data_IF_631955061401
#
_entry.id   IF_631955061401
#
_cell.length_a   1.000
_cell.length_b   1.000
_cell.length_c   1.000
_cell.angle_alpha   90.00
_cell.angle_beta   90.00
_cell.angle_gamma   90.00
#
_symmetry.space_group_name_H-M   'P 1'
#
loop_
_entity.id
_entity.type
_entity.pdbx_description
1 polymer ?
#
# COMPACT_ATOMS: atom_id res chain seq x y z
N UNK A 1 1.87 8.25 26.64
CA UNK A 1 0.81 7.42 27.34
C UNK A 1 -0.44 8.48 27.17
N UNK A 2 -0.50 10.05 27.34
CA UNK A 2 -1.82 10.77 27.62
C UNK A 2 -2.22 11.59 26.70
N UNK A 3 -1.19 11.14 25.43
CA UNK A 3 -1.65 11.17 24.29
C UNK A 3 -2.12 10.05 23.50
N UNK A 4 -2.48 8.97 23.80
CA UNK A 4 -2.52 8.19 22.66
C UNK A 4 -3.71 7.01 24.05
N UNK A 5 -4.04 7.71 25.00
CA UNK A 5 -4.79 6.66 26.21
C UNK A 5 -4.31 5.42 26.03
N UNK A 6 -3.25 5.05 26.39
CA UNK A 6 -2.58 3.90 26.47
C UNK A 6 -0.88 3.53 26.91
N UNK A 7 -0.84 2.93 27.92
CA UNK A 7 0.51 2.40 27.94
C UNK A 7 1.46 1.59 28.02
N UNK A 8 0.77 1.32 26.60
CA UNK A 8 1.08 -0.28 26.38
C UNK A 8 2.73 0.43 25.45
N UNK A 9 3.06 1.42 25.09
CA UNK A 9 3.77 1.91 24.31
C UNK A 9 5.14 2.53 25.22
N UNK A 10 6.59 2.19 25.06
CA UNK A 10 7.25 2.47 26.07
C UNK A 10 7.98 3.65 25.83
N UNK A 11 7.92 3.97 24.28
CA UNK A 11 8.74 4.92 23.65
C UNK A 11 7.99 4.98 22.30
N UNK A 12 8.52 6.71 21.37
CA UNK A 12 7.85 6.56 20.39
C UNK A 12 8.68 8.07 19.76
N UNK A 13 8.78 8.35 18.79
CA UNK A 13 8.93 9.25 18.51
C UNK A 13 7.65 9.73 17.12
N UNK A 14 7.55 11.17 17.64
CA UNK A 14 6.32 11.95 17.10
C UNK A 14 6.62 13.03 15.94
N UNK A 15 6.24 12.36 14.78
CA UNK A 15 6.53 13.59 13.83
C UNK A 15 5.65 14.21 13.83
N UNK A 16 5.94 15.38 13.69
CA UNK A 16 5.19 16.76 13.46
C UNK A 16 4.18 17.17 12.81
N UNK A 17 5.13 16.76 10.95
CA UNK A 17 4.85 17.08 9.53
C UNK A 17 4.19 15.78 9.27
N UNK A 18 3.64 15.22 9.43
CA UNK A 18 2.81 13.73 9.26
C UNK A 18 1.40 14.19 9.17
N UNK A 19 0.59 13.29 8.10
CA UNK A 19 -0.72 13.70 7.87
C UNK A 19 -1.44 12.46 7.68
N UNK A 20 -2.81 11.81 7.96
CA UNK A 20 -3.27 11.25 8.30
C UNK A 20 -4.16 11.48 6.96
N UNK A 21 -4.38 10.48 5.69
CA UNK A 21 -5.39 10.89 4.74
C UNK A 21 -6.27 9.45 4.23
N UNK A 22 -7.78 9.71 4.33
CA UNK A 22 -8.30 8.25 3.94
C UNK A 22 -7.68 7.90 2.23
N UNK A 23 -6.97 6.61 2.04
CA UNK A 23 -6.62 6.40 0.81
C UNK A 23 -7.86 6.33 -0.55
N UNK A 24 -8.59 5.72 0.15
CA UNK A 24 -10.22 5.36 -0.77
C UNK A 24 -10.42 6.72 -1.56
N UNK A 25 -10.92 7.93 -0.08
CA UNK A 25 -11.37 9.12 -0.31
C UNK A 25 -10.37 9.99 -1.20
N UNK A 26 -9.23 9.62 -1.27
CA UNK A 26 -7.91 10.09 -1.94
C UNK A 26 -8.40 10.14 -3.35
N UNK A 27 -8.46 9.05 -3.90
CA UNK A 27 -8.54 8.39 -4.80
C UNK A 27 -9.62 9.10 -5.88
N UNK A 28 -10.74 8.64 -5.23
CA UNK A 28 -11.51 9.05 -5.46
C UNK A 28 -12.16 10.60 -5.59
N UNK A 29 -11.29 11.21 -4.63
CA UNK A 29 -11.62 12.51 -5.06
C UNK A 29 -10.40 12.76 -6.60
N UNK A 30 -9.20 12.24 -6.08
CA UNK A 30 -8.45 12.66 -7.55
C UNK A 30 -9.57 12.47 -8.78
N UNK A 31 -10.37 11.25 -9.01
CA UNK A 31 -11.01 11.09 -10.24
C UNK A 31 -12.07 11.69 -10.25
N UNK A 32 -12.80 12.05 -9.19
CA UNK A 32 -14.05 13.14 -9.43
C UNK A 32 -13.64 14.30 -10.16
N UNK A 33 -12.11 14.85 -9.43
CA UNK A 33 -11.79 16.17 -10.30
C UNK A 33 -10.71 16.12 -11.56
N UNK A 34 -10.69 15.25 -12.03
CA UNK A 34 -10.52 15.23 -13.89
C UNK A 34 -10.73 16.09 -14.43
N UNK A 35 -9.68 17.08 -15.26
CA UNK A 35 -10.00 18.06 -15.86
C UNK A 35 -10.83 17.28 -17.07
N UNK A 36 -11.35 18.07 -18.40
CA UNK A 36 -12.72 17.90 -19.38
C UNK A 36 -11.45 17.15 -20.43
N UNK A 37 -10.25 17.21 -20.26
CA UNK A 37 -9.45 16.77 -21.40
C UNK A 37 -9.40 15.20 -21.10
N UNK A 38 -9.23 14.88 -19.96
CA UNK A 38 -8.99 13.38 -19.63
C UNK A 38 -10.45 12.43 -19.25
N UNK A 39 -10.40 11.49 -19.87
CA UNK A 39 -11.25 10.54 -20.14
C UNK A 39 -11.12 8.81 -19.12
N UNK A 40 -11.79 9.09 -18.00
CA UNK A 40 -11.39 7.86 -17.17
C UNK A 40 -12.51 6.34 -17.46
N UNK A 41 -11.91 5.38 -17.78
CA UNK A 41 -12.36 4.02 -18.45
C UNK A 41 -12.19 3.41 -17.11
N UNK A 42 -13.19 3.24 -16.70
CA UNK A 42 -13.07 1.93 -15.44
C UNK A 42 -14.49 0.36 -15.97
N UNK A 43 -13.32 -0.42 -14.92
CA UNK A 43 -13.65 -1.93 -15.91
C UNK A 43 -13.22 -2.28 -17.38
N UNK A 44 -11.94 -1.77 -17.45
CA UNK A 44 -11.23 -1.79 -18.74
C UNK A 44 -9.96 -2.31 -18.42
N UNK A 45 -9.60 -3.44 -18.45
CA UNK A 45 -8.51 -4.07 -18.40
C UNK A 45 -7.76 -4.40 -19.51
N UNK A 46 -6.51 -3.95 -19.36
CA UNK A 46 -5.99 -3.90 -20.23
C UNK A 46 -5.05 -5.28 -20.50
N UNK A 47 -5.03 -6.36 -21.56
CA UNK A 47 -4.35 -7.47 -21.17
C UNK A 47 -2.93 -7.50 -21.74
N UNK A 48 -2.70 -6.69 -22.78
CA UNK A 48 -1.38 -7.13 -23.67
C UNK A 48 -1.04 -5.18 -23.82
N UNK A 49 0.43 -5.30 -23.66
CA UNK A 49 0.79 -3.78 -24.30
C UNK A 49 1.76 -4.27 -25.30
N UNK A 50 1.62 -3.52 -26.53
CA UNK A 50 2.78 -4.29 -27.56
C UNK A 50 2.69 -2.51 -28.73
N UNK A 51 4.01 -2.59 -29.25
CA UNK A 51 4.36 -1.58 -29.92
C UNK A 51 5.21 -0.44 -29.53
N UNK A 52 5.59 -0.19 -30.23
CA UNK A 52 6.99 1.37 -29.56
C UNK A 52 5.99 2.85 -30.24
N UNK A 53 5.37 2.86 -31.25
CA UNK A 53 4.82 3.96 -32.07
C UNK A 53 3.88 3.86 -33.09
N UNK A 54 2.80 3.56 -32.77
CA UNK A 54 1.95 4.23 -31.51
C UNK A 54 1.94 3.25 -30.74
N UNK A 55 1.84 3.10 -29.34
CA UNK A 55 1.61 1.97 -28.10
C UNK A 55 0.08 1.58 -28.66
N UNK A 56 0.43 -0.13 -28.36
CA UNK A 56 -0.83 -0.64 -28.74
C UNK A 56 -1.66 -1.34 -27.47
N UNK A 57 -2.17 -1.04 -27.31
CA UNK A 57 -3.03 -1.46 -25.43
C UNK A 57 -4.20 -2.75 -26.40
N UNK A 58 -4.51 -3.97 -26.04
CA UNK A 58 -5.27 -4.75 -26.28
C UNK A 58 -6.13 -4.91 -25.10
N UNK A 59 -7.41 -4.77 -25.67
CA UNK A 59 -8.47 -4.97 -24.31
C UNK A 59 -9.08 -6.18 -24.63
N UNK A 60 -10.59 -6.31 -24.08
CA UNK A 60 -11.22 -7.41 -23.92
C UNK A 60 -12.03 -7.11 -25.45
N UNK A 61 -12.43 -5.99 -25.53
CA UNK A 61 -13.50 -5.86 -26.94
C UNK A 61 -12.94 -4.86 -27.74
N UNK A 62 -11.78 -4.85 -27.98
CA UNK A 62 -11.13 -3.79 -28.93
C UNK A 62 -9.17 -3.18 -28.68
N UNK A 63 -9.13 -2.12 -29.08
CA UNK A 63 -7.63 -1.74 -29.09
C UNK A 63 -7.12 -0.26 -28.68
N UNK A 64 -6.91 0.10 -27.91
CA UNK A 64 -6.71 1.76 -27.64
C UNK A 64 -4.93 1.72 -28.21
N UNK A 65 -5.23 2.79 -29.40
CA UNK A 65 -3.62 3.22 -29.73
C UNK A 65 -3.23 4.86 -28.84
N UNK A 66 -1.86 4.63 -28.40
CA UNK A 66 -1.44 5.98 -27.88
C UNK A 66 0.11 6.21 -28.36
N UNK A 67 0.54 7.59 -28.55
CA UNK A 67 1.77 7.62 -29.06
C UNK A 67 2.87 7.30 -27.55
N UNK A 68 2.31 7.94 -26.19
CA UNK A 68 2.96 7.42 -24.70
C UNK A 68 2.02 6.61 -24.33
N UNK A 69 2.84 5.59 -23.39
CA UNK A 69 2.05 4.86 -22.18
C UNK A 69 2.77 5.35 -21.02
N UNK A 70 2.22 5.90 -19.91
CA UNK A 70 2.26 5.22 -18.59
C UNK A 70 1.46 3.74 -17.67
N UNK A 71 2.53 2.98 -17.45
CA UNK A 71 2.00 2.08 -16.59
C UNK A 71 2.15 2.13 -15.18
N UNK A 72 1.18 2.50 -14.75
CA UNK A 72 1.05 2.94 -13.09
C UNK A 72 0.41 1.58 -12.51
N UNK A 73 0.65 0.38 -12.96
CA UNK A 73 -0.19 -0.66 -12.47
C UNK A 73 0.54 -1.75 -11.27
N UNK A 74 1.20 -1.09 -10.59
CA UNK A 74 2.55 -1.49 -9.47
C UNK A 74 2.88 -2.77 -10.25
N UNK A 75 2.53 -3.97 -8.91
CA UNK A 75 2.94 -5.05 -8.82
C UNK A 75 2.11 -6.00 -10.41
N UNK A 76 0.73 -5.63 -10.50
CA UNK A 76 0.46 -5.97 -11.55
C UNK A 76 1.22 -6.15 -13.29
N UNK A 77 1.96 -4.88 -13.47
CA UNK A 77 2.76 -4.69 -14.16
C UNK A 77 3.54 -6.19 -15.16
N UNK A 78 3.53 -7.05 -13.73
CA UNK A 78 4.21 -8.46 -14.34
C UNK A 78 3.16 -8.81 -15.26
N UNK A 79 2.19 -9.31 -15.21
CA UNK A 79 1.24 -9.81 -16.24
C UNK A 79 1.61 -8.69 -17.21
N UNK A 80 1.63 -7.72 -17.60
CA UNK A 80 1.68 -6.91 -18.83
C UNK A 80 3.21 -7.24 -19.28
N UNK A 81 4.11 -8.29 -18.46
CA UNK A 81 5.27 -8.44 -19.15
C UNK A 81 6.57 -7.69 -18.91
N UNK A 82 5.84 -6.64 -17.91
CA UNK A 82 7.13 -5.70 -17.57
C UNK A 82 7.64 -5.78 -15.76
N UNK A 83 8.58 -5.51 -15.85
CA UNK A 83 8.93 -5.99 -14.03
C UNK A 83 9.07 -7.20 -13.83
N UNK A 84 8.66 -8.42 -14.78
CA UNK A 84 8.24 -9.94 -14.12
C UNK A 84 10.11 -10.49 -13.16
N UNK A 85 9.71 -10.93 -12.11
CA UNK A 85 10.51 -11.16 -11.08
C UNK A 85 11.60 -10.54 -10.45
N UNK A 86 10.79 -9.10 -10.60
CA UNK A 86 11.26 -7.64 -9.49
C UNK A 86 10.64 -7.64 -8.54
N UNK A 87 9.18 -7.63 -8.54
CA UNK A 87 7.94 -7.17 -8.00
C UNK A 87 7.01 -8.29 -7.53
N UNK A 88 6.81 -8.38 -6.14
CA UNK A 88 5.37 -9.41 -5.82
C UNK A 88 4.63 -8.67 -5.29
N UNK A 89 2.96 -9.47 -4.90
CA UNK A 89 2.29 -8.54 -4.00
C UNK A 89 2.32 -9.53 -3.22
N UNK A 90 2.49 -8.23 -1.68
CA UNK A 90 2.45 -9.15 -0.69
C UNK A 90 0.88 -8.55 0.15
N UNK A 91 0.28 -9.72 1.02
CA UNK A 91 -1.36 -9.43 0.93
C UNK A 91 -0.89 -8.96 2.68
N UNK A 92 -2.14 -8.09 3.16
CA UNK A 92 -2.01 -7.42 4.16
C UNK A 92 -3.61 -7.62 4.47
N UNK A 93 -3.62 -7.69 5.76
CA UNK A 93 -4.83 -7.28 6.82
C UNK A 93 -5.18 -6.63 7.41
N UNK A 94 -6.05 -5.97 7.80
CA UNK A 94 -6.61 -5.00 8.67
C UNK A 94 -8.25 -4.93 9.09
N UNK A 95 -8.26 -4.24 9.94
CA UNK A 95 -9.65 -4.60 10.79
C UNK A 95 -10.04 -3.22 11.29
N UNK A 96 -11.06 -2.34 10.92
CA UNK A 96 -11.79 -1.27 11.78
C UNK A 96 -12.68 -1.43 13.01
N UNK A 97 -12.08 -0.80 14.09
CA UNK A 97 -13.46 -0.97 15.17
C UNK A 97 -15.27 -0.58 14.53
N UNK A 98 -16.19 -0.54 15.01
CA UNK A 98 -17.16 0.49 14.87
C UNK A 98 -16.67 2.21 15.17
N UNK A 99 -17.63 3.13 14.72
CA UNK A 99 -17.47 4.64 15.30
C UNK A 99 -17.18 4.30 16.80
N UNK A 100 -16.62 4.80 17.49
CA UNK A 100 -16.18 4.62 18.81
C UNK A 100 -17.64 5.85 19.71
N UNK A 101 -17.77 5.81 20.82
CA UNK A 101 -18.52 6.68 21.32
C UNK A 101 -17.84 7.79 22.39
N UNK A 102 -18.67 8.91 22.21
CA UNK A 102 -17.73 9.96 22.72
C UNK A 102 -16.90 9.53 24.25
N UNK A 103 -17.18 8.47 25.36
CA UNK A 103 -16.80 8.60 26.31
C UNK A 103 -15.65 7.37 25.81
N UNK A 104 -15.86 6.71 25.00
CA UNK A 104 -14.80 5.87 24.63
C UNK A 104 -13.77 6.62 23.80
N UNK A 105 -14.37 7.82 23.19
CA UNK A 105 -13.05 8.76 22.77
C UNK A 105 -12.43 9.56 23.36
N UNK A 106 -12.70 9.83 24.25
CA UNK A 106 -12.32 10.78 25.95
C UNK A 106 -11.18 10.03 26.54
N UNK A 107 -11.57 8.16 26.27
CA UNK A 107 -10.76 7.02 27.00
C UNK A 107 -9.29 6.98 26.44
N UNK A 108 -9.37 7.97 24.99
CA UNK A 108 -8.26 8.01 23.99
C UNK A 108 -7.77 9.35 24.12
N UNK A 109 -7.68 9.88 25.06
CA UNK A 109 -6.79 11.31 25.18
C UNK A 109 -8.17 12.50 24.29
N UNK A 110 -6.77 13.12 24.57
CA UNK A 110 -7.81 14.91 24.01
C UNK A 110 -7.42 14.95 22.05
N UNK A 111 -6.71 13.91 21.28
CA UNK A 111 -6.45 14.10 20.24
C UNK A 111 -7.69 13.66 19.20
N UNK A 112 -8.00 14.13 18.27
CA UNK A 112 -9.17 14.04 17.05
C UNK A 112 -8.53 12.77 16.52
N UNK A 113 -7.56 12.44 16.27
CA UNK A 113 -6.92 11.76 15.20
C UNK A 113 -5.39 11.28 15.13
N UNK A 114 -4.98 10.13 15.11
CA UNK A 114 -3.55 10.06 15.48
C UNK A 114 -3.40 8.55 14.63
N UNK A 115 -1.87 8.23 14.61
CA UNK A 115 -1.34 7.17 13.93
C UNK A 115 -0.08 6.64 14.50
N UNK A 116 0.13 5.60 14.53
CA UNK A 116 1.52 4.90 15.33
C UNK A 116 1.52 3.90 14.60
N UNK A 117 2.96 3.84 14.12
CA UNK A 117 4.00 3.25 13.19
C UNK A 117 4.61 2.59 14.02
N UNK A 118 4.68 0.96 13.74
CA UNK A 118 5.98 0.39 14.45
C UNK A 118 7.15 0.59 13.71
N UNK A 119 8.18 0.91 14.45
CA UNK A 119 9.53 0.75 13.88
C UNK A 119 10.10 -0.90 13.85
N UNK A 120 9.19 -1.63 14.29
CA UNK A 120 9.61 -3.15 13.46
C UNK A 120 8.68 -3.33 12.48
N UNK A 121 9.69 -3.76 11.04
CA UNK A 121 8.64 -4.38 9.92
C UNK A 121 7.30 -5.03 10.13
N UNK A 122 7.79 -6.09 11.20
CA UNK A 122 6.37 -6.88 11.52
C UNK A 122 5.59 -6.30 12.54
N UNK A 123 5.65 -5.20 13.40
CA UNK A 123 4.88 -4.51 13.80
C UNK A 123 3.43 -4.28 13.62
N UNK A 124 2.54 -3.47 14.77
CA UNK A 124 1.56 -3.60 14.21
C UNK A 124 1.46 -1.46 13.50
N UNK A 125 0.26 -1.45 12.72
CA UNK A 125 -0.12 -0.47 12.45
C UNK A 125 -1.14 -0.15 13.02
N UNK A 126 -1.43 1.44 13.59
CA UNK A 126 -2.73 1.73 14.32
C UNK A 126 -3.29 3.00 14.22
N UNK A 127 -4.30 3.28 13.90
CA UNK A 127 -5.08 5.19 13.74
C UNK A 127 -5.91 5.14 14.60
N UNK A 128 -6.45 6.01 14.92
CA UNK A 128 -7.62 6.74 15.59
C UNK A 128 -7.95 7.52 14.38
N UNK A 129 -9.00 7.31 13.20
CA UNK A 129 -9.43 8.06 12.30
C UNK A 129 -10.49 9.18 12.68
N UNK A 130 -10.45 9.94 11.76
CA UNK A 130 -11.39 11.13 11.66
C UNK A 130 -12.71 10.88 11.95
N UNK A 131 -12.95 10.67 11.47
CA UNK A 131 -14.57 9.47 11.81
C UNK A 131 -15.11 8.99 13.07
N UNK A 132 -13.60 8.62 14.00
CA UNK A 132 -13.81 7.66 15.26
C UNK A 132 -13.42 6.30 14.92
N UNK A 133 -13.24 5.91 14.66
CA UNK A 133 -12.65 4.32 14.52
C UNK A 133 -11.58 4.60 15.13
N UNK A 134 -10.86 3.22 15.17
CA UNK A 134 -9.36 2.79 15.28
C UNK A 134 -9.48 1.39 14.07
N UNK A 135 -8.19 1.73 13.01
CA UNK A 135 -7.81 0.75 12.45
C UNK A 135 -6.71 0.09 12.73
N UNK A 136 -6.59 -0.88 12.79
CA UNK A 136 -5.28 -1.63 13.19
C UNK A 136 -5.03 -2.89 12.01
N UNK A 137 -3.80 -2.93 11.77
CA UNK A 137 -3.33 -3.64 10.81
C UNK A 137 -2.03 -4.36 10.81
N UNK A 138 -1.50 -5.45 11.01
CA UNK A 138 -0.27 -5.71 11.81
C UNK A 138 0.09 -7.19 10.93
N UNK A 139 -0.63 -7.85 9.39
CA UNK A 139 -0.67 -9.31 9.06
C UNK A 139 -0.28 -9.01 8.01
N UNK A 140 0.98 -9.01 7.24
CA UNK A 140 1.50 -9.20 6.03
C UNK A 140 2.13 -10.62 5.62
N UNK A 141 1.40 -11.16 4.65
CA UNK A 141 2.03 -12.31 3.87
C UNK A 141 2.54 -12.69 2.51
N UNK A 142 2.98 -13.40 2.16
CA UNK A 142 2.91 -14.15 0.75
C UNK A 142 2.00 -14.58 0.59
N UNK A 143 0.56 -14.49 0.23
CA UNK A 143 -0.72 -14.92 -0.61
C UNK A 143 -0.71 -15.17 -1.87
N UNK A 144 0.41 -15.88 -2.91
CA UNK A 144 0.10 -15.92 -4.08
C UNK A 144 -0.21 -14.61 -5.10
N UNK A 145 -0.04 -13.30 -4.35
CA UNK A 145 -0.52 -11.75 -4.84
C UNK A 145 -2.20 -11.36 -4.42
N UNK A 146 -3.10 -12.34 -4.20
CA UNK A 146 -4.54 -12.33 -3.83
C UNK A 146 -5.02 -12.11 -2.53
N UNK A 147 -6.45 -11.64 -2.66
CA UNK A 147 -6.70 -11.41 -1.50
C UNK A 147 -7.38 -12.24 -0.26
N UNK A 148 -7.18 -12.18 0.48
CA UNK A 148 -7.69 -13.21 1.70
C UNK A 148 -8.93 -13.52 1.26
N UNK A 149 -9.63 -14.76 1.63
CA UNK A 149 -10.73 -15.10 1.75
C UNK A 149 -11.91 -14.86 2.96
N UNK A 150 -13.06 -15.03 3.48
CA UNK A 150 -13.57 -14.53 4.61
C UNK A 150 -12.89 -15.10 5.39
N UNK A 151 -12.88 -16.38 5.32
CA UNK A 151 -12.32 -17.66 6.38
C UNK A 151 -11.19 -17.71 7.19
N UNK A 152 -10.20 -17.00 5.92
CA UNK A 152 -8.70 -16.52 6.21
C UNK A 152 -8.60 -15.25 7.15
N UNK A 153 -10.03 -13.92 6.51
CA UNK A 153 -9.75 -12.68 7.14
C UNK A 153 -10.48 -13.09 8.59
N UNK A 154 -11.12 -13.87 9.00
CA UNK A 154 -11.78 -14.24 10.30
C UNK A 154 -10.44 -14.68 11.02
N UNK A 155 -9.70 -15.53 10.44
CA UNK A 155 -8.79 -16.01 11.61
C UNK A 155 -7.76 -14.66 11.79
N UNK A 156 -7.28 -13.59 10.83
CA UNK A 156 -6.91 -12.56 11.01
C UNK A 156 -7.78 -11.87 12.32
N UNK A 157 -8.81 -11.49 11.98
CA UNK A 157 -9.19 -10.73 12.85
C UNK A 157 -9.07 -11.25 14.27
N UNK A 158 -8.79 -12.57 14.57
CA UNK A 158 -8.94 -13.05 16.34
C UNK A 158 -7.54 -12.26 16.44
N UNK A 159 -5.86 -13.01 15.21
CA UNK A 159 -4.94 -11.53 15.97
C UNK A 159 -5.48 -10.47 15.87
N UNK A 160 -5.65 -9.43 15.22
CA UNK A 160 -6.31 -7.96 15.16
C UNK A 160 -6.83 -8.50 17.04
N UNK A 161 -7.75 -8.75 17.30
CA UNK A 161 -8.67 -8.84 18.72
C UNK A 161 -7.73 -9.13 19.36
N UNK A 162 -6.37 -9.76 19.80
CA UNK A 162 -5.44 -10.06 20.65
C UNK A 162 -4.44 -8.37 20.88
N UNK A 163 -3.91 -7.89 19.93
CA UNK A 163 -2.96 -6.94 19.64
C UNK A 163 -3.73 -5.55 19.99
N UNK A 164 -5.53 -5.66 19.27
CA UNK A 164 -5.79 -4.44 20.27
C UNK A 164 -6.45 -4.44 21.64
N UNK A 165 -6.64 -5.05 22.14
CA UNK A 165 -7.09 -5.59 23.14
C UNK A 165 -5.42 -4.92 24.37
N UNK A 166 -4.66 -5.83 24.08
CA UNK A 166 -3.37 -4.87 24.69
C UNK A 166 -3.13 -3.91 24.72
N UNK A 167 -3.31 -3.15 23.47
CA UNK A 167 -3.31 -1.73 23.68
C UNK A 167 -3.82 -0.78 24.31
N UNK A 168 -5.20 -1.21 24.30
CA UNK A 168 -6.12 -0.23 24.60
C UNK A 168 -7.62 -1.14 25.58
N UNK A 169 -7.31 -1.75 26.68
CA UNK A 169 -7.94 -2.87 27.41
C UNK A 169 -9.25 -2.26 28.22
N UNK A 170 -9.44 -0.05 28.32
CA UNK A 170 -10.79 0.11 28.14
C UNK A 170 -11.68 0.35 27.29
N UNK A 171 -11.00 -0.75 25.98
CA UNK A 171 -12.03 -0.46 24.52
C UNK A 171 -12.14 -2.31 24.36
N UNK A 172 -12.10 -3.12 24.80
CA UNK A 172 -12.03 -4.29 24.76
C UNK A 172 -13.05 -5.31 24.65
N UNK A 173 -14.36 -4.57 24.94
CA UNK A 173 -15.68 -4.34 24.16
C UNK A 173 -15.94 -4.14 23.23
N UNK A 174 -15.37 -3.08 22.50
CA UNK A 174 -15.35 -2.66 21.12
C UNK A 174 -15.67 -3.38 20.41
N UNK A 175 -16.40 -3.76 19.21
CA UNK A 175 -16.55 -4.94 18.04
C UNK A 175 -15.51 -4.49 16.99
N UNK A 176 -14.95 -5.00 16.33
CA UNK A 176 -15.01 -5.00 14.90
C UNK A 176 -15.64 -4.78 13.82
N UNK A 177 -16.35 -3.85 13.21
CA UNK A 177 -17.01 -3.89 12.10
C UNK A 177 -16.89 -4.46 10.72
N UNK A 178 -15.84 -3.74 10.43
CA UNK A 178 -14.90 -4.21 9.47
C UNK A 178 -13.38 -4.75 9.22
N UNK A 179 -13.32 -5.78 8.48
CA UNK A 179 -11.97 -6.73 7.92
C UNK A 179 -11.86 -6.50 6.50
N UNK A 180 -10.62 -6.33 6.12
CA UNK A 180 -10.46 -5.95 4.68
C UNK A 180 -8.97 -7.31 4.44
N UNK A 181 -8.74 -7.32 3.21
CA UNK A 181 -7.39 -7.48 2.79
C UNK A 181 -6.85 -6.61 1.78
N UNK A 182 -5.96 -6.64 1.48
CA UNK A 182 -5.34 -5.90 0.38
C UNK A 182 -3.81 -6.11 0.19
N UNK A 183 -3.52 -5.71 -1.32
CA UNK A 183 -2.61 -6.39 -2.20
C UNK A 183 -1.37 -5.10 -2.47
N UNK A 184 -0.01 -4.93 -1.53
CA UNK A 184 0.77 -4.23 -1.72
C UNK A 184 2.16 -4.84 -2.62
N UNK A 185 2.35 -3.79 -3.41
CA UNK A 185 4.03 -4.24 -4.03
C UNK A 185 4.78 -4.11 -3.51
N UNK A 186 5.65 -4.95 -3.46
CA UNK A 186 7.14 -5.07 -2.90
C UNK A 186 8.39 -5.91 -3.72
N UNK A 187 9.13 -4.86 -3.49
CA UNK A 187 10.39 -5.58 -4.06
C UNK A 187 11.43 -5.87 -2.69
N UNK A 188 12.29 -7.25 -3.57
CA UNK A 188 12.87 -8.04 -2.58
C UNK A 188 14.33 -6.66 -1.70
N UNK A 189 14.58 -5.99 -2.34
CA UNK A 189 15.52 -4.78 -1.88
C UNK A 189 14.69 -3.07 -1.42
N UNK A 190 13.97 -3.64 -1.64
CA UNK A 190 12.60 -2.60 -1.02
C UNK A 190 12.75 -1.24 -1.86
N UNK A 191 13.36 -1.48 -3.09
CA UNK A 191 13.54 -0.04 -4.34
C UNK A 191 12.21 -0.07 -4.74
N UNK A 192 11.99 1.49 -5.51
CA UNK A 192 10.94 1.46 -6.03
C UNK A 192 11.25 1.61 -7.61
N UNK A 193 10.53 0.96 -8.74
CA UNK A 193 11.41 1.65 -10.52
C UNK A 193 10.38 2.77 -10.85
N UNK A 194 11.09 3.66 -11.72
CA UNK A 194 10.46 4.84 -12.36
C UNK A 194 11.53 4.43 -13.57
N UNK A 195 10.79 5.45 -14.32
CA UNK A 195 11.56 5.16 -15.98
C UNK A 195 10.72 4.85 -17.26
N UNK A 196 11.76 5.07 -17.87
CA UNK A 196 11.34 4.86 -19.60
C UNK A 196 12.30 3.30 -19.50
N UNK A 197 10.79 2.47 -19.92
CA UNK A 197 10.70 0.98 -20.11
C UNK A 197 11.42 0.91 -21.92
N UNK A 198 10.65 1.17 -22.62
CA UNK A 198 10.88 1.00 -24.25
C UNK A 198 10.55 2.33 -24.48
N UNK A 199 10.61 3.11 -25.98
CA UNK A 199 10.79 4.46 -26.79
C UNK A 199 9.50 5.02 -26.58
N UNK A 200 8.21 4.44 -26.13
CA UNK A 200 7.30 5.70 -25.60
C UNK A 200 6.39 4.77 -24.44
N UNK A 201 7.01 3.93 -23.56
CA UNK A 201 6.51 3.17 -22.22
C UNK A 201 6.75 3.45 -21.10
N UNK A 202 6.54 4.30 -20.48
CA UNK A 202 6.96 4.65 -18.98
C UNK A 202 6.41 4.28 -17.97
N UNK A 203 7.10 3.75 -16.83
CA UNK A 203 6.68 3.15 -15.67
C UNK A 203 6.72 3.57 -14.22
N UNK A 204 6.26 3.63 -13.10
CA UNK A 204 6.45 3.90 -12.09
C UNK A 204 5.95 2.97 -10.68
N UNK A 205 6.30 2.60 -9.83
CA UNK A 205 5.61 1.54 -9.23
C UNK A 205 6.69 0.79 -8.08
N UNK A 206 6.02 0.13 -6.98
CA UNK A 206 7.08 -0.64 -6.26
C UNK A 206 7.22 -0.30 -5.14
N UNK A 207 6.18 0.46 -4.31
CA UNK A 207 6.25 1.54 -3.49
C UNK A 207 6.47 0.64 -2.18
N UNK A 208 6.53 -0.37 -1.94
CA UNK A 208 7.03 -0.75 -0.59
C UNK A 208 5.97 -0.37 0.99
N UNK A 209 4.85 -0.20 0.59
CA UNK A 209 3.96 0.17 1.81
C UNK A 209 4.21 1.67 1.80
N UNK A 210 4.27 2.55 1.15
CA UNK A 210 4.41 4.28 1.55
C UNK A 210 3.57 4.46 -0.21
N UNK A 211 2.55 4.08 -0.23
CA UNK A 211 1.90 3.96 -1.76
C UNK A 211 1.44 5.38 -2.00
N UNK A 212 0.77 6.08 -1.09
CA UNK A 212 0.09 7.86 -0.61
C UNK A 212 1.36 8.55 -1.51
N UNK A 213 2.30 8.73 -0.24
CA UNK A 213 3.61 10.06 -0.62
C UNK A 213 4.00 9.69 -2.00
N UNK A 214 4.66 8.34 -2.09
CA UNK A 214 5.73 8.01 -2.99
C UNK A 214 4.84 7.88 -4.43
N UNK A 215 3.39 7.31 -4.27
CA UNK A 215 2.82 7.64 -5.81
C UNK A 215 2.73 9.29 -6.25
N UNK A 216 2.29 9.63 -5.24
CA UNK A 216 2.07 11.61 -5.59
C UNK A 216 3.18 11.82 -6.20
N UNK A 217 4.39 11.89 -5.58
CA UNK A 217 6.00 12.34 -6.07
C UNK A 217 6.23 11.53 -7.47
N UNK A 218 6.37 10.05 -7.50
CA UNK A 218 6.23 9.66 -8.75
C UNK A 218 5.72 9.99 -10.05
N UNK A 219 4.15 9.82 -9.45
CA UNK A 219 3.07 10.55 -10.44
C UNK A 219 3.91 11.85 -10.76
N UNK A 220 3.48 13.05 -10.23
CA UNK A 220 4.19 14.18 -10.45
C UNK A 220 5.17 14.06 -11.64
N UNK A 221 6.56 13.35 -10.87
CA UNK A 221 7.89 13.44 -11.90
C UNK A 221 7.55 12.41 -12.97
N UNK A 222 6.71 11.78 -13.16
CA UNK A 222 6.31 10.78 -14.35
C UNK A 222 5.62 11.13 -15.39
N UNK A 223 4.54 12.65 -15.29
CA UNK A 223 4.09 13.15 -15.66
C UNK A 223 5.03 14.27 -16.76
N UNK A 224 5.55 14.73 -15.74
CA UNK A 224 6.67 15.76 -16.28
C UNK A 224 7.50 15.05 -17.10
N UNK A 225 7.82 13.88 -16.61
CA UNK A 225 9.33 12.99 -17.52
C UNK A 225 8.85 12.67 -18.81
N UNK A 226 8.00 12.06 -18.81
CA UNK A 226 6.52 11.62 -19.97
C UNK A 226 6.73 12.92 -21.01
N UNK A 227 5.86 13.95 -20.71
CA UNK A 227 6.33 15.58 -21.24
C UNK A 227 7.45 15.91 -21.79
N UNK A 228 8.74 15.27 -21.61
CA UNK A 228 9.99 16.00 -21.95
C UNK A 228 10.48 16.82 -21.03
N UNK A 229 9.82 16.74 -19.72
CA UNK A 229 10.62 17.99 -18.27
C UNK A 229 11.76 17.24 -18.23
N UNK A 230 12.46 17.81 -17.47
CA UNK A 230 13.65 17.83 -16.65
C UNK A 230 13.75 18.72 -15.42
N UNK A 231 13.75 17.79 -13.89
CA UNK A 231 13.96 18.17 -12.88
C UNK A 231 14.38 17.35 -11.86
N UNK A 232 15.17 17.98 -10.49
CA UNK A 232 15.33 17.72 -9.50
C UNK A 232 14.25 16.07 -9.02
N UNK A 233 13.29 15.88 -9.07
CA UNK A 233 12.50 15.05 -8.96
C UNK A 233 12.66 14.06 -9.52
N UNK A 234 12.56 14.59 -10.74
CA UNK A 234 12.80 13.44 -11.57
C UNK A 234 14.23 12.68 -12.27
N UNK A 235 15.49 13.18 -11.62
CA UNK A 235 16.54 13.18 -11.32
C UNK A 235 16.85 11.87 -10.30
N UNK A 236 16.13 12.25 -8.99
CA UNK A 236 16.24 11.87 -7.67
C UNK A 236 15.65 9.73 -8.16
N UNK A 237 14.51 10.54 -8.88
CA UNK A 237 13.57 8.95 -9.05
C UNK A 237 14.26 7.87 -10.02
N UNK A 238 14.68 8.61 -11.38
CA UNK A 238 15.97 8.18 -11.72
C UNK A 238 17.19 7.49 -11.29
N UNK A 239 17.55 8.05 -10.54
CA UNK A 239 18.53 7.14 -9.66
C UNK A 239 18.21 6.38 -8.80
N UNK A 240 17.36 6.14 -8.29
CA UNK A 240 16.85 4.62 -7.92
C UNK A 240 17.55 3.32 -8.38
N UNK A 241 18.00 2.39 -6.98
CA UNK A 241 18.72 1.49 -7.88
C UNK A 241 17.42 0.60 -7.92
N UNK A 242 18.01 -0.37 -9.17
CA UNK A 242 17.21 -1.79 -9.50
C UNK A 242 16.81 -2.43 -9.04
N UNK A 243 15.32 -2.70 -9.10
CA UNK A 243 14.91 -3.90 -8.08
C UNK A 243 15.78 -5.62 -8.20
N UNK A 244 15.76 -5.88 -7.04
CA UNK A 244 16.90 -7.12 -7.67
C UNK A 244 15.68 -8.66 -7.71
N UNK A 245 16.27 -9.33 -8.83
CA UNK A 245 15.12 -10.53 -9.00
C UNK A 245 15.30 -11.54 -8.13
N UNK A 246 13.60 -11.82 -8.35
CA UNK A 246 13.11 -12.67 -7.01
C UNK A 246 12.87 -14.06 -8.21
N UNK A 247 13.11 -15.27 -7.63
CA UNK A 247 13.35 -16.55 -8.25
C UNK A 247 11.50 -17.14 -8.56
N UNK A 248 11.56 -18.11 -9.31
CA UNK A 248 10.49 -18.73 -9.77
C UNK A 248 10.02 -19.56 -9.23
N UNK A 249 7.99 -19.84 -8.65
CA UNK A 249 8.12 -20.81 -7.97
C UNK A 249 8.56 -22.61 -8.69
N UNK A 250 8.84 -23.30 -7.45
CA UNK A 250 8.26 -23.23 -5.91
C UNK A 250 9.61 -22.27 -4.95
N UNK A 251 10.58 -21.89 -5.69
CA UNK A 251 11.77 -21.63 -4.47
C UNK A 251 11.29 -19.95 -4.07
N UNK A 252 10.27 -19.31 -5.02
CA UNK A 252 9.51 -17.86 -4.38
C UNK A 252 8.81 -18.37 -3.31
N UNK A 253 8.08 -19.42 -2.94
CA UNK A 253 7.20 -19.87 -1.93
C UNK A 253 8.06 -19.72 -0.74
N UNK A 254 9.18 -20.84 -0.64
CA UNK A 254 9.91 -21.09 0.20
C UNK A 254 10.55 -20.05 0.62
N UNK A 255 10.96 -19.21 -0.25
CA UNK A 255 11.91 -17.75 -0.09
C UNK A 255 11.15 -17.09 0.99
N UNK A 256 9.67 -16.74 0.36
CA UNK A 256 9.38 -16.06 0.98
C UNK A 256 8.58 -16.27 2.44
N UNK A 257 8.37 -17.81 2.48
CA UNK A 257 7.53 -18.25 3.80
C UNK A 257 8.93 -17.63 4.89
N UNK A 258 10.06 -17.78 4.54
CA UNK A 258 10.86 -17.90 5.53
C UNK A 258 11.32 -16.05 6.00
N UNK A 259 11.58 -15.77 4.70
CA UNK A 259 11.57 -13.90 4.62
C UNK A 259 10.43 -13.32 5.43
N UNK A 260 9.37 -14.17 5.33
CA UNK A 260 8.27 -13.41 6.34
C UNK A 260 8.13 -14.00 7.54
N UNK A 261 8.39 -15.07 8.13
CA UNK A 261 8.60 -15.71 9.29
C UNK A 261 9.93 -15.11 9.89
N UNK A 262 10.79 -14.49 9.29
CA UNK A 262 11.93 -13.62 9.99
C UNK A 262 11.72 -12.15 10.28
N UNK A 263 10.99 -11.83 9.44
CA UNK A 263 10.46 -10.47 9.56
C UNK A 263 9.76 -10.59 11.05
N UNK A 264 8.40 -11.54 11.52
CA UNK A 264 8.08 -11.60 12.52
C UNK A 264 8.52 -11.69 13.73
N UNK A 265 10.11 -12.20 13.77
CA UNK A 265 10.95 -12.85 14.75
C UNK A 265 11.03 -11.75 15.34
N UNK A 266 11.04 -11.40 16.36
CA UNK A 266 11.29 -10.70 17.45
C UNK A 266 10.57 -9.33 17.46
N UNK A 267 9.52 -9.46 16.89
CA UNK A 267 8.07 -8.38 17.02
C UNK A 267 8.25 -8.37 18.72
N UNK A 268 7.75 -9.63 19.31
CA UNK A 268 7.43 -9.69 20.58
C UNK A 268 6.37 -8.99 20.95
N UNK A 269 6.29 -8.02 21.95
CA UNK A 269 4.73 -7.29 22.22
C UNK A 269 4.20 -6.56 21.25
N UNK A 270 5.30 -6.07 20.41
CA UNK A 270 4.35 -5.13 19.01
C UNK A 270 3.64 -5.72 18.19
N UNK A 271 3.80 -6.92 18.04
CA UNK A 271 2.83 -7.72 17.18
C UNK A 271 1.54 -7.56 17.05
#
# INVERSE_FOLDING_TARGET
SARLGTTFYKCGVHVKMGALVQPAALVQGLADTLPSNVHLYEQCPVLEVTGNEPVSLRLNDGEVRADKVILATNYECGKLGFQRRQILGSTLAGSFTRVLTEDERRSLGNLSDWGVLSLHGGGATIRLTTDGRISLRNTAEYHGSVLLSDAELAKRQIIHREVFEKRFPQLSDVPFEFSWSGVEGVSRNSTNFFGRQQNNIYMAGGYNGSGVSRGTAFGTAMAEYASGGQSSLITDCLASAPATWIPPRPFLDVGAFFTVRSRFKGVGLDR
#
